data_IF_896632261359
#
_entry.id   IF_896632261359
#
_cell.length_a   1.000
_cell.length_b   1.000
_cell.length_c   1.000
_cell.angle_alpha   90.00
_cell.angle_beta   90.00
_cell.angle_gamma   90.00
#
_symmetry.space_group_name_H-M   'P 1'
#
loop_
_entity.id
_entity.type
_entity.pdbx_description
1 polymer ?
#
# COMPACT_ATOMS: atom_id res chain seq x y z
N UNK A 1 16.25 -21.18 11.44
CA UNK A 1 15.11 -20.22 10.48
C UNK A 1 16.31 -18.76 10.59
N UNK A 2 16.37 -18.33 9.29
CA UNK A 2 16.99 -17.28 8.74
C UNK A 2 16.39 -15.93 9.16
N UNK A 3 16.52 -14.91 10.20
CA UNK A 3 16.00 -13.93 10.82
C UNK A 3 16.00 -12.95 8.86
N UNK A 4 14.70 -12.79 8.65
CA UNK A 4 14.92 -11.87 7.22
C UNK A 4 14.49 -10.53 7.75
N UNK A 5 15.37 -9.42 8.15
CA UNK A 5 14.95 -8.45 8.47
C UNK A 5 14.06 -7.52 7.46
N UNK A 6 13.02 -7.06 8.19
CA UNK A 6 11.71 -5.99 7.03
C UNK A 6 12.41 -4.83 7.04
N UNK A 7 12.26 -4.70 5.26
CA UNK A 7 13.14 -3.52 5.20
C UNK A 7 11.96 -2.07 5.25
N UNK A 8 12.22 -1.12 5.98
CA UNK A 8 11.21 0.15 5.74
C UNK A 8 11.79 1.18 5.04
N UNK A 9 11.11 2.07 4.99
CA UNK A 9 11.51 3.43 3.89
C UNK A 9 10.32 4.10 3.95
N UNK A 10 10.73 5.62 3.68
CA UNK A 10 9.57 6.39 3.98
C UNK A 10 9.48 6.89 2.14
N UNK A 11 10.33 6.17 1.41
CA UNK A 11 10.09 6.55 -0.07
C UNK A 11 9.53 5.95 -0.61
N UNK A 12 8.96 6.09 -2.09
CA UNK A 12 7.90 4.66 -2.62
C UNK A 12 9.31 4.55 -3.62
N UNK A 13 9.14 3.57 -4.15
CA UNK A 13 10.31 3.21 -5.18
C UNK A 13 10.17 3.60 -6.65
N UNK A 14 10.87 4.07 -7.40
CA UNK A 14 10.62 4.49 -8.89
C UNK A 14 9.85 3.69 -9.72
N UNK A 15 10.10 2.40 -9.42
CA UNK A 15 9.87 1.34 -10.59
C UNK A 15 8.04 1.42 -10.35
N UNK A 16 7.73 1.57 -8.75
CA UNK A 16 6.35 1.65 -8.19
C UNK A 16 5.53 3.16 -9.06
N UNK A 17 5.87 4.26 -9.07
CA UNK A 17 5.39 5.60 -9.62
C UNK A 17 5.11 5.23 -11.15
N UNK A 18 5.64 4.46 -11.65
CA UNK A 18 5.38 4.13 -13.12
C UNK A 18 4.63 3.11 -13.02
N UNK A 19 3.76 2.34 -12.73
CA UNK A 19 3.01 1.37 -12.51
C UNK A 19 1.44 1.76 -12.66
N UNK A 20 0.52 0.30 -13.09
CA UNK A 20 -0.91 0.67 -12.53
C UNK A 20 -0.67 -0.03 -10.91
N UNK A 21 -1.33 0.69 -9.63
CA UNK A 21 -1.61 0.22 -8.50
C UNK A 21 -2.63 -0.38 -7.93
N UNK A 22 -2.73 -1.33 -7.50
CA UNK A 22 -4.03 -2.09 -6.27
C UNK A 22 -3.77 -1.33 -5.23
N UNK A 23 -4.47 -0.93 -4.31
CA UNK A 23 -4.27 -0.19 -3.12
C UNK A 23 -5.78 -1.23 -2.87
N UNK A 24 -5.13 -1.86 -1.68
CA UNK A 24 -6.20 -2.34 -0.58
C UNK A 24 -5.99 -1.90 1.09
N UNK A 25 -6.89 -1.13 1.55
CA UNK A 25 -7.12 -0.66 2.59
C UNK A 25 -7.55 -2.20 3.66
N UNK A 26 -7.36 -2.10 4.90
CA UNK A 26 -7.23 -2.93 5.88
C UNK A 26 -7.42 -2.14 7.00
N UNK A 27 -8.41 -2.70 7.69
CA UNK A 27 -8.82 -1.99 9.40
C UNK A 27 -7.85 -3.17 10.47
N UNK A 28 -8.21 -3.02 11.65
CA UNK A 28 -7.51 -3.57 12.93
C UNK A 28 -7.65 -4.91 13.06
N UNK A 29 -8.88 -5.70 12.37
CA UNK A 29 -9.09 -7.14 12.31
C UNK A 29 -8.45 -7.50 10.87
N UNK A 30 -7.68 -7.21 10.33
CA UNK A 30 -6.95 -7.50 8.95
C UNK A 30 -8.63 -7.22 7.54
N UNK A 31 -9.40 -6.89 7.85
CA UNK A 31 -10.70 -6.90 6.68
C UNK A 31 -10.44 -5.86 6.19
N UNK A 32 -10.51 -6.26 4.83
CA UNK A 32 -10.46 -5.14 3.67
C UNK A 32 -11.55 -4.18 4.06
N UNK A 33 -11.77 -3.06 3.98
CA UNK A 33 -12.17 -1.95 4.07
C UNK A 33 -13.02 -0.92 3.06
N UNK A 34 -11.73 -1.19 1.95
CA UNK A 34 -11.70 -0.36 0.61
C UNK A 34 -10.65 -0.66 -0.42
N UNK A 35 -10.71 -0.31 -1.53
CA UNK A 35 -9.81 -1.02 -2.35
C UNK A 35 -9.76 -0.23 -4.06
N UNK A 36 -8.73 0.21 -4.15
CA UNK A 36 -8.83 1.56 -5.41
C UNK A 36 -7.60 1.13 -6.31
N UNK A 37 -7.73 1.06 -7.66
CA UNK A 37 -6.81 1.12 -8.83
C UNK A 37 -6.47 2.54 -9.05
N UNK A 38 -4.69 2.41 -8.82
CA UNK A 38 -4.21 4.13 -8.94
C UNK A 38 -3.49 4.31 -10.03
N UNK A 39 -2.85 5.18 -10.37
CA UNK A 39 -1.68 5.64 -11.39
C UNK A 39 -0.36 5.61 -10.17
N UNK A 40 0.66 5.08 -10.01
CA UNK A 40 1.46 5.07 -9.16
C UNK A 40 2.33 6.87 -8.67
N UNK A 41 1.82 7.65 -9.40
CA UNK A 41 1.96 9.10 -9.58
C UNK A 41 0.81 9.24 -8.95
N UNK A 42 -0.08 9.07 -8.53
CA UNK A 42 -0.96 9.31 -7.30
C UNK A 42 -1.19 8.58 -6.08
N UNK A 43 -0.07 7.59 -5.90
CA UNK A 43 -0.27 7.06 -4.77
C UNK A 43 -0.31 7.83 -3.33
N UNK A 44 0.63 8.48 -3.53
CA UNK A 44 1.00 9.20 -1.92
C UNK A 44 -0.37 9.96 -1.91
N UNK A 45 -0.88 10.67 -2.98
CA UNK A 45 -2.38 11.30 -2.44
C UNK A 45 -3.43 10.44 -1.73
N UNK A 46 -3.36 9.70 -2.70
CA UNK A 46 -4.32 8.23 -2.34
C UNK A 46 -4.44 7.59 -1.28
N UNK A 47 -2.95 7.09 -0.84
CA UNK A 47 -2.70 6.30 0.54
C UNK A 47 -3.05 7.00 1.20
N UNK A 48 -2.48 8.64 1.68
CA UNK A 48 -2.60 9.80 2.76
C UNK A 48 -4.56 9.75 3.12
N UNK A 49 -5.55 9.60 1.59
CA UNK A 49 -6.56 10.10 1.75
C UNK A 49 -7.19 8.88 2.69
N UNK A 50 -6.81 7.18 1.99
CA UNK A 50 -7.36 6.29 2.75
C UNK A 50 -7.23 6.45 3.96
N UNK A 51 -5.54 6.65 4.42
CA UNK A 51 -5.28 6.72 6.02
C UNK A 51 -5.71 7.51 6.82
N UNK A 52 -6.75 8.67 5.81
CA UNK A 52 -7.38 9.36 6.78
C UNK A 52 -8.71 8.97 7.70
N UNK A 53 -9.39 7.92 7.16
CA UNK A 53 -9.86 7.13 7.95
C UNK A 53 -9.67 6.15 8.74
N UNK A 54 -9.88 6.64 10.37
CA UNK A 54 -9.31 6.18 11.13
C UNK A 54 -9.35 4.13 11.11
N UNK A 55 -10.66 4.59 10.36
CA UNK A 55 -11.06 2.47 10.33
C UNK A 55 -10.20 2.22 9.50
N UNK A 56 -9.35 2.50 8.81
CA UNK A 56 -8.05 1.94 7.59
C UNK A 56 -7.10 1.88 8.82
N UNK A 57 -6.09 0.55 9.25
CA UNK A 57 -5.03 0.60 9.42
C UNK A 57 -3.95 0.56 8.98
N UNK A 58 -4.09 -0.06 7.72
CA UNK A 58 -2.78 -0.37 6.86
C UNK A 58 -2.98 -0.36 5.49
N UNK A 59 -2.50 -0.52 4.56
CA UNK A 59 -3.03 -0.48 2.83
C UNK A 59 -1.94 -1.45 2.51
N UNK A 60 -1.65 -2.32 1.82
CA UNK A 60 -1.53 -3.39 1.04
C UNK A 60 -1.58 -2.95 -0.76
N UNK A 61 -0.19 -2.36 -1.38
CA UNK A 61 -0.04 -1.83 -2.83
C UNK A 61 0.23 -3.25 -3.57
N UNK A 62 -0.41 -3.50 -4.40
CA UNK A 62 0.00 -4.12 -5.60
C UNK A 62 0.02 -3.86 -6.85
N UNK A 63 0.68 -4.55 -7.76
CA UNK A 63 0.45 -4.39 -8.78
C UNK A 63 -0.76 -4.69 -10.02
N UNK A 64 -1.03 -4.22 -10.69
CA UNK A 64 -2.49 -4.12 -11.17
C UNK A 64 -2.70 -5.19 -12.44
N UNK A 65 -1.52 -5.61 -13.03
CA UNK A 65 -1.15 -6.82 -13.69
C UNK A 65 -1.76 -8.13 -12.89
N UNK A 66 -1.53 -9.64 -13.33
CA UNK A 66 -1.38 -10.44 -12.60
C UNK A 66 -1.03 -10.73 -10.71
N UNK A 67 -1.12 -9.80 -10.20
CA UNK A 67 -0.60 -8.99 -9.36
C UNK A 67 0.04 -9.30 -7.46
N UNK A 68 1.49 -9.67 -7.91
CA UNK A 68 2.31 -9.52 -7.09
C UNK A 68 2.07 -8.37 -5.42
N UNK A 69 2.04 -8.74 -4.22
CA UNK A 69 2.81 -7.78 -3.97
C UNK A 69 3.70 -6.83 -3.51
N UNK A 70 3.44 -5.51 -3.48
CA UNK A 70 4.54 -4.63 -3.89
C UNK A 70 5.28 -4.43 -2.15
N UNK A 71 4.65 -3.60 -1.54
CA UNK A 71 5.13 -3.28 -0.13
C UNK A 71 3.78 -3.21 0.77
N UNK A 72 3.38 -2.96 2.17
CA UNK A 72 3.15 -2.01 2.61
C UNK A 72 2.96 -0.60 3.16
N UNK A 73 2.12 -0.25 3.53
CA UNK A 73 2.22 1.44 3.53
C UNK A 73 1.65 1.69 5.39
N UNK A 74 1.88 1.98 6.53
CA UNK A 74 1.21 2.18 7.62
C UNK A 74 1.84 3.76 7.87
N UNK A 75 0.99 3.94 9.07
CA UNK A 75 0.93 5.18 9.66
C UNK A 75 2.22 5.39 11.08
N UNK A 76 3.46 6.20 10.70
CA UNK A 76 4.05 6.24 11.59
C UNK A 76 3.80 6.11 13.03
#
# INVERSE_FOLDING_TARGET
MHDCPVFMSDTIPDKQLQRLLLLRAYDEKHMMVDSEVVEGNQLEGFSKAMLADEKVRYINVHNAEPGCFAFKIERA
#
